data_IF_437579082614
#
_entry.id   IF_437579082614
#
_cell.length_a   1.000
_cell.length_b   1.000
_cell.length_c   1.000
_cell.angle_alpha   90.00
_cell.angle_beta   90.00
_cell.angle_gamma   90.00
#
_symmetry.space_group_name_H-M   'P 1'
#
loop_
_entity.id
_entity.type
_entity.pdbx_description
1 polymer ?
#
# COMPACT_ATOMS: atom_id res chain seq x y z
N UNK A 1 2.15 -14.57 7.86
CA UNK A 1 1.86 -13.43 7.06
C UNK A 1 3.18 -12.53 7.14
N UNK A 2 3.64 -11.62 6.19
CA UNK A 2 4.25 -10.46 6.47
C UNK A 2 3.67 -9.10 7.60
N UNK A 3 4.79 -8.64 8.64
CA UNK A 3 4.10 -7.84 9.56
C UNK A 3 3.50 -6.43 8.47
N UNK A 4 4.25 -6.06 7.82
CA UNK A 4 3.42 -5.09 6.88
C UNK A 4 2.27 -5.03 6.34
N UNK A 5 1.84 -6.25 5.47
CA UNK A 5 0.35 -6.74 5.51
C UNK A 5 -0.33 -6.69 6.07
N UNK A 6 0.02 -7.19 7.53
CA UNK A 6 -1.06 -7.46 8.66
C UNK A 6 -1.76 -6.09 8.90
N UNK A 7 -0.45 -4.94 9.18
CA UNK A 7 -0.37 -3.66 9.38
C UNK A 7 -1.58 -3.01 8.55
N UNK A 8 -1.34 -3.24 7.16
CA UNK A 8 -2.43 -2.55 6.30
C UNK A 8 -3.63 -2.94 5.72
N UNK A 9 -3.95 -4.58 6.35
CA UNK A 9 -5.28 -4.81 6.46
C UNK A 9 -5.99 -4.86 7.39
N UNK A 10 -5.11 -4.36 8.68
CA UNK A 10 -5.92 -4.19 9.79
C UNK A 10 -6.07 -3.09 10.21
N UNK A 11 -5.22 -1.81 9.74
CA UNK A 11 -5.54 -0.69 10.35
C UNK A 11 -5.33 0.80 9.29
N UNK A 12 -4.63 0.71 8.09
CA UNK A 12 -4.44 1.06 6.92
C UNK A 12 -5.79 1.43 5.66
N UNK A 13 -6.34 -0.18 6.05
CA UNK A 13 -7.31 -0.07 4.70
C UNK A 13 -8.92 0.28 5.32
N UNK A 14 -9.05 0.31 6.77
CA UNK A 14 -9.91 0.70 7.33
C UNK A 14 -10.22 1.90 7.62
N UNK A 15 -9.22 2.91 7.83
CA UNK A 15 -8.82 4.36 7.58
C UNK A 15 -9.11 4.77 6.46
N UNK A 16 -8.18 4.35 5.57
CA UNK A 16 -8.64 5.27 3.81
C UNK A 16 -10.30 4.68 3.75
N UNK A 17 -10.63 3.65 3.98
CA UNK A 17 -12.04 3.35 3.72
C UNK A 17 -12.61 4.68 4.39
N UNK A 18 -12.78 4.61 5.60
CA UNK A 18 -13.79 5.95 6.61
C UNK A 18 -13.31 6.95 6.00
N UNK A 19 -12.05 7.34 5.59
CA UNK A 19 -11.15 9.01 5.08
C UNK A 19 -12.15 9.47 3.63
N UNK A 20 -12.00 8.36 3.06
CA UNK A 20 -12.52 9.09 1.42
C UNK A 20 -13.65 7.97 1.06
N UNK A 21 -14.66 7.47 1.55
CA UNK A 21 -15.57 7.17 1.49
C UNK A 21 -15.97 5.90 0.90
N UNK A 22 -15.06 4.93 0.48
CA UNK A 22 -15.01 3.98 -0.37
C UNK A 22 -15.89 2.98 -0.15
N UNK A 23 -16.86 2.87 -1.34
CA UNK A 23 -17.96 1.51 -0.86
C UNK A 23 -17.52 0.00 -1.06
N UNK A 24 -16.50 -0.02 -1.95
CA UNK A 24 -16.43 -1.28 -2.27
C UNK A 24 -15.03 -1.52 -1.01
N UNK A 25 -14.99 -2.82 -0.96
CA UNK A 25 -13.47 -3.22 -0.29
C UNK A 25 -12.11 -3.12 -1.19
N UNK A 26 -12.69 -3.24 -2.38
CA UNK A 26 -11.78 -3.59 -3.93
C UNK A 26 -11.11 -1.98 -4.59
N UNK A 27 -11.99 -0.96 -3.59
CA UNK A 27 -11.98 0.28 -3.94
C UNK A 27 -10.18 0.43 -3.69
N UNK A 28 -9.71 0.03 -2.70
CA UNK A 28 -9.20 0.32 -1.27
C UNK A 28 -7.60 0.27 -1.95
N UNK A 29 -6.88 1.12 -2.41
CA UNK A 29 -5.94 1.48 -3.11
C UNK A 29 -4.75 0.27 -2.10
N UNK A 30 -3.81 -0.40 -3.35
CA UNK A 30 -2.84 -1.27 -2.86
C UNK A 30 -1.58 -1.18 -3.31
N UNK A 31 -0.47 -1.46 -2.74
CA UNK A 31 1.05 -1.84 -3.26
C UNK A 31 1.12 -2.81 -3.99
N UNK A 32 1.19 -2.51 -5.27
CA UNK A 32 1.22 -3.43 -6.76
C UNK A 32 2.78 -3.87 -6.78
N UNK A 33 3.90 -2.31 -6.88
CA UNK A 33 5.23 -3.03 -6.99
C UNK A 33 6.09 -1.88 -6.02
N UNK A 34 6.75 -1.83 -5.53
CA UNK A 34 8.24 -1.20 -5.37
C UNK A 34 10.11 -1.08 -6.65
N UNK A 35 9.42 -0.33 -6.94
CA UNK A 35 10.90 -0.38 -8.04
C UNK A 35 11.79 0.40 -7.51
N UNK A 36 12.85 -0.20 -6.92
CA UNK A 36 14.51 0.81 -6.51
C UNK A 36 14.99 0.71 -7.77
N UNK A 37 15.31 1.81 -8.26
CA UNK A 37 16.49 2.46 -9.29
C UNK A 37 17.67 2.77 -8.65
N UNK A 38 18.74 2.35 -8.89
CA UNK A 38 20.22 2.82 -8.39
C UNK A 38 20.78 2.59 -10.01
N UNK A 39 20.83 4.17 -10.26
CA UNK A 39 21.51 4.58 -11.81
C UNK A 39 23.38 4.66 -10.87
N UNK A 40 23.87 3.96 -11.38
CA UNK A 40 25.64 4.02 -11.20
C UNK A 40 26.16 4.75 -12.69
N UNK A 41 26.02 6.34 -12.67
CA UNK A 41 26.79 6.40 -13.41
C UNK A 41 28.20 7.04 -13.27
N UNK A 42 28.75 6.34 -13.81
CA UNK A 42 30.20 6.72 -14.14
C UNK A 42 31.41 6.49 -12.63
N UNK A 43 31.52 5.95 -12.22
CA UNK A 43 32.93 5.47 -11.06
C UNK A 43 34.27 5.61 -11.40
#
# INVERSE_FOLDING_TARGET
MARLQQVYKDEVAPALKQQFGYKSVMEIPRITKITLNMGVGEA
#
